data_IF_253471626666
#
_entry.id   IF_253471626666
#
_cell.length_a   1.000
_cell.length_b   1.000
_cell.length_c   1.000
_cell.angle_alpha   90.00
_cell.angle_beta   90.00
_cell.angle_gamma   90.00
#
_symmetry.space_group_name_H-M   'P 1'
#
loop_
_entity.id
_entity.type
_entity.pdbx_description
1 polymer ?
#
# COMPACT_ATOMS: atom_id res chain seq x y z
N UNK A 1 5.68 -10.82 -26.55
CA UNK A 1 5.86 -11.42 -25.09
C UNK A 1 5.23 -11.11 -24.42
N UNK A 2 4.08 -11.81 -24.06
CA UNK A 2 3.21 -12.23 -23.28
C UNK A 2 4.10 -12.27 -21.63
N UNK A 3 4.34 -11.04 -20.83
CA UNK A 3 4.90 -11.43 -19.86
C UNK A 3 4.09 -12.36 -18.64
N UNK A 4 4.49 -13.32 -18.22
CA UNK A 4 3.61 -14.41 -17.26
C UNK A 4 3.61 -13.49 -16.24
N UNK A 5 2.28 -12.98 -16.00
CA UNK A 5 1.36 -12.74 -15.19
C UNK A 5 1.45 -13.21 -13.58
N UNK A 6 2.48 -12.78 -12.86
CA UNK A 6 3.30 -13.51 -11.67
C UNK A 6 2.18 -13.05 -10.97
N UNK A 7 1.50 -14.33 -10.15
CA UNK A 7 0.83 -14.83 -9.60
C UNK A 7 0.81 -14.46 -7.86
N UNK A 8 2.09 -13.19 -7.78
CA UNK A 8 2.47 -13.19 -6.36
C UNK A 8 1.67 -12.48 -5.77
N UNK A 9 1.09 -12.99 -4.87
CA UNK A 9 0.26 -12.04 -3.81
C UNK A 9 1.20 -11.50 -2.53
N UNK A 10 1.27 -10.23 -2.40
CA UNK A 10 1.96 -9.83 -1.22
C UNK A 10 0.71 -9.59 -0.02
N UNK A 11 0.60 -10.18 1.22
CA UNK A 11 -0.46 -9.54 1.93
C UNK A 11 0.37 -8.61 2.96
N UNK A 12 -0.19 -7.94 4.20
CA UNK A 12 0.20 -7.01 4.97
C UNK A 12 -0.62 -6.44 5.74
N UNK A 13 -0.09 -5.51 6.86
CA UNK A 13 -1.04 -4.77 7.61
C UNK A 13 -0.14 -3.37 7.70
N UNK A 14 -1.00 -2.44 7.56
CA UNK A 14 -1.02 -0.60 7.87
C UNK A 14 -1.40 -0.42 9.14
N UNK A 15 -0.40 0.19 9.84
CA UNK A 15 -0.55 0.89 11.39
C UNK A 15 -0.43 2.40 10.58
N UNK A 16 -1.62 2.86 10.87
CA UNK A 16 -2.09 3.88 10.41
C UNK A 16 -2.01 4.95 11.72
N UNK A 17 -2.32 6.27 12.20
CA UNK A 17 -2.32 7.55 12.97
C UNK A 17 -3.74 7.21 13.77
N UNK A 18 -3.55 7.24 15.34
CA UNK A 18 -4.46 7.00 16.42
C UNK A 18 -4.79 5.09 16.47
N UNK A 19 -3.72 4.89 16.06
CA UNK A 19 -4.22 3.25 16.74
C UNK A 19 -4.88 2.09 15.97
N UNK A 20 -5.02 3.07 14.59
CA UNK A 20 -5.68 2.18 13.86
C UNK A 20 -5.20 1.43 12.51
N UNK A 21 -5.43 0.44 12.23
CA UNK A 21 -4.88 -0.38 11.28
C UNK A 21 -5.57 -0.49 9.93
N UNK A 22 -5.19 -1.08 9.07
CA UNK A 22 -5.89 -1.74 7.51
C UNK A 22 -4.61 -2.54 7.37
N UNK A 23 -5.92 -3.87 6.69
CA UNK A 23 -4.89 -4.86 5.69
C UNK A 23 -4.70 -4.06 4.50
N UNK A 24 -3.67 -4.94 3.57
CA UNK A 24 -2.88 -4.50 2.07
C UNK A 24 -2.82 -6.14 1.59
N UNK A 25 -3.29 -5.69 0.09
CA UNK A 25 -2.98 -7.17 -0.50
C UNK A 25 -1.99 -6.32 -1.77
N UNK A 26 -1.07 -6.49 -2.53
CA UNK A 26 -0.11 -6.43 -3.25
C UNK A 26 -0.74 -7.47 -4.49
N UNK A 27 -1.10 -7.18 -5.86
CA UNK A 27 -0.97 -8.33 -7.03
C UNK A 27 -0.47 -7.66 -8.06
N UNK A 28 0.42 -8.14 -9.17
CA UNK A 28 0.22 -7.83 -10.36
C UNK A 28 -0.33 -6.38 -10.89
N UNK A 29 0.67 -5.60 -10.46
CA UNK A 29 0.23 -3.75 -10.68
C UNK A 29 -0.97 -3.18 -10.18
N UNK A 30 -1.59 -4.27 -9.24
CA UNK A 30 -2.63 -3.72 -8.52
C UNK A 30 -2.44 -3.55 -6.52
N UNK A 31 -2.96 -2.82 -6.00
CA UNK A 31 -3.36 -3.03 -4.90
C UNK A 31 -4.51 -3.04 -4.59
N UNK A 32 -4.99 -3.51 -3.45
CA UNK A 32 -6.12 -3.26 -2.13
C UNK A 32 -5.93 -3.24 -0.52
N UNK A 33 -6.73 -2.47 -0.38
CA UNK A 33 -6.62 -2.20 1.14
C UNK A 33 -7.88 -2.40 1.74
N UNK A 34 -8.03 -2.78 3.11
CA UNK A 34 -9.30 -2.67 4.07
C UNK A 34 -8.55 -1.79 5.08
N UNK A 35 -9.41 -0.92 5.71
CA UNK A 35 -9.81 0.59 6.50
C UNK A 35 -10.56 0.28 7.10
N UNK A 36 -11.57 -0.20 8.35
CA UNK A 36 -12.99 0.16 8.30
C UNK A 36 -12.97 1.39 8.97
N UNK A 37 -11.98 2.11 9.07
CA UNK A 37 -11.80 3.91 9.59
C UNK A 37 -12.28 4.89 8.93
N UNK A 38 -12.33 4.78 7.55
CA UNK A 38 -12.28 5.18 6.55
C UNK A 38 -11.52 6.53 5.35
N UNK A 39 -10.02 5.79 5.85
CA UNK A 39 -9.16 6.29 4.92
C UNK A 39 -8.77 5.63 3.72
N UNK A 40 -8.47 4.01 4.18
CA UNK A 40 -8.60 3.32 2.63
C UNK A 40 -9.48 1.82 2.37
N UNK A 41 -10.51 2.30 1.30
CA UNK A 41 -11.60 1.74 0.87
C UNK A 41 -10.89 0.28 -0.12
N UNK A 42 -11.46 -0.68 -0.39
CA UNK A 42 -11.30 -1.61 -1.32
C UNK A 42 -11.22 -0.66 -2.82
N UNK A 43 -9.40 -0.89 -2.73
CA UNK A 43 -9.60 -0.08 -4.55
C UNK A 43 -8.85 -0.70 -4.99
N UNK A 44 -8.98 -1.40 -6.39
CA UNK A 44 -8.13 -1.93 -7.57
C UNK A 44 -7.25 -0.15 -7.77
N UNK A 45 -6.19 0.17 -6.95
CA UNK A 45 -5.67 1.27 -7.77
C UNK A 45 -4.19 0.38 -8.16
N UNK A 46 -3.65 1.43 -9.26
CA UNK A 46 -2.31 0.90 -9.97
C UNK A 46 -1.12 1.24 -8.55
N UNK A 47 -0.68 -0.13 -8.75
CA UNK A 47 0.60 -0.39 -7.99
C UNK A 47 2.02 -0.03 -8.58
N UNK A 48 2.70 1.32 -8.21
CA UNK A 48 3.66 1.49 -9.14
C UNK A 48 4.91 1.45 -7.85
N UNK A 49 5.56 0.40 -8.44
CA UNK A 49 7.39 0.47 -8.04
C UNK A 49 8.35 1.97 -8.60
N UNK A 50 8.72 2.47 -7.88
CA UNK A 50 9.92 3.72 -7.44
C UNK A 50 10.85 3.53 -6.90
N UNK A 51 11.98 2.51 -7.60
CA UNK A 51 13.20 2.23 -7.27
C UNK A 51 12.92 0.61 -6.47
N UNK A 52 13.17 1.08 -4.74
CA UNK A 52 12.43 0.38 -3.36
C UNK A 52 11.73 0.74 -3.11
N UNK A 53 10.78 1.82 -3.25
CA UNK A 53 9.51 2.30 -2.79
C UNK A 53 8.28 1.87 -3.66
N UNK A 54 6.97 1.61 -2.98
CA UNK A 54 5.88 1.12 -3.97
C UNK A 54 4.91 2.51 -3.41
N UNK A 55 4.35 2.65 -4.86
CA UNK A 55 3.63 3.89 -4.70
C UNK A 55 2.73 3.48 -5.15
N UNK A 56 1.19 3.61 -4.13
CA UNK A 56 -0.08 3.09 -4.36
C UNK A 56 -0.97 4.34 -4.27
N UNK A 57 -1.69 4.23 -5.45
CA UNK A 57 -2.79 5.28 -5.58
C UNK A 57 -4.10 4.81 -4.75
N UNK A 58 -4.38 5.26 -3.98
CA UNK A 58 -5.51 5.23 -3.06
C UNK A 58 -6.74 5.44 -3.37
N UNK A 59 -7.42 6.48 -4.06
CA UNK A 59 -8.48 7.13 -4.96
C UNK A 59 -8.46 7.95 -5.55
N UNK A 60 -8.98 7.96 -7.19
CA UNK A 60 -9.15 8.82 -8.04
C UNK A 60 -9.94 9.80 -7.60
N UNK A 61 -10.93 9.37 -6.64
CA UNK A 61 -12.07 10.59 -6.60
C UNK A 61 -12.10 11.36 -5.11
N UNK A 62 -10.99 10.78 -4.20
CA UNK A 62 -10.84 11.19 -2.91
C UNK A 62 -9.46 11.54 -2.98
N UNK A 63 -8.19 11.65 -3.90
CA UNK A 63 -7.21 12.69 -4.09
C UNK A 63 -6.61 11.87 -3.10
N UNK A 64 -6.57 10.74 -2.72
CA UNK A 64 -5.31 10.02 -1.58
C UNK A 64 -4.31 9.39 -2.24
N UNK A 65 -2.91 9.08 -1.54
CA UNK A 65 -1.98 8.13 -1.97
C UNK A 65 -0.98 7.73 -1.03
N UNK A 66 -0.34 6.63 -1.28
CA UNK A 66 0.70 5.82 -0.16
C UNK A 66 1.38 5.47 -0.97
N UNK A 67 2.84 6.23 0.32
CA UNK A 67 4.10 5.65 -0.46
C UNK A 67 4.91 4.39 0.76
N UNK A 68 5.15 3.19 0.56
CA UNK A 68 5.30 2.73 1.46
C UNK A 68 7.44 2.07 1.06
N UNK A 69 8.31 2.82 1.96
CA UNK A 69 9.52 3.38 1.93
C UNK A 69 9.84 1.65 2.09
N UNK A 70 10.96 1.00 1.14
CA UNK A 70 11.63 0.31 1.34
C UNK A 70 10.65 -1.38 0.40
N UNK A 71 9.78 -0.56 0.74
CA UNK A 71 8.85 -2.21 -0.24
C UNK A 71 9.15 -2.71 -1.38
N UNK A 72 9.53 -3.32 -1.88
CA UNK A 72 9.38 -4.13 -3.53
C UNK A 72 8.65 -5.10 -3.41
N UNK A 73 7.67 -5.56 -4.53
CA UNK A 73 6.54 -6.26 -4.06
C UNK A 73 7.21 -7.70 -4.69
N UNK A 74 8.32 -7.73 -5.40
CA UNK A 74 8.57 -8.26 -6.52
C UNK A 74 10.42 -9.46 -5.27
N UNK A 75 10.25 -8.60 -4.57
CA UNK A 75 11.47 -8.92 -3.19
C UNK A 75 10.67 -9.20 -2.19
N UNK A 76 9.46 -8.58 -1.54
CA UNK A 76 9.18 -8.73 -0.10
C UNK A 76 8.92 -10.25 0.13
N UNK A 77 9.16 -10.25 1.44
CA UNK A 77 9.40 -11.32 2.10
C UNK A 77 8.46 -11.28 3.89
N UNK A 78 8.01 -12.84 4.55
CA UNK A 78 7.03 -12.50 5.40
C UNK A 78 7.76 -11.73 6.41
N UNK A 79 6.84 -11.42 7.04
CA UNK A 79 7.79 -10.04 8.55
C UNK A 79 8.98 -9.34 8.09
N UNK A 80 9.07 -8.53 6.43
CA UNK A 80 9.45 -7.68 6.32
C UNK A 80 8.70 -6.40 6.61
N UNK A 81 9.18 -5.15 7.61
CA UNK A 81 8.48 -4.18 8.26
C UNK A 81 8.99 -2.81 7.45
N UNK A 82 8.45 -1.86 7.68
CA UNK A 82 8.88 -0.55 7.47
C UNK A 82 8.05 0.41 7.51
N UNK A 83 8.60 1.70 7.10
CA UNK A 83 7.49 2.96 7.07
C UNK A 83 6.96 3.37 5.82
N UNK A 84 5.99 4.36 6.01
CA UNK A 84 5.43 5.10 4.92
C UNK A 84 4.69 6.33 5.38
N UNK A 85 4.66 7.20 4.02
CA UNK A 85 3.71 8.14 4.09
C UNK A 85 2.09 7.64 3.53
N UNK A 86 1.08 8.41 4.42
CA UNK A 86 -0.32 8.43 3.88
C UNK A 86 -0.46 9.77 3.74
N UNK A 87 -0.88 9.92 2.14
CA UNK A 87 -0.68 11.56 1.54
C UNK A 87 -2.45 11.34 1.07
N UNK A 88 -3.37 12.26 1.97
CA UNK A 88 -4.38 12.50 1.32
C UNK A 88 -4.63 14.00 1.01
N UNK A 89 -5.67 13.81 -0.10
CA UNK A 89 -5.57 15.45 -0.93
C UNK A 89 -6.85 16.01 0.17
N UNK A 90 -6.85 17.38 0.71
CA UNK A 90 -7.63 18.55 1.56
C UNK A 90 -6.96 19.82 0.80
N UNK A 91 -8.23 20.50 1.38
CA UNK A 91 -7.78 21.96 0.97
C UNK A 91 -7.11 23.06 1.84
N UNK A 92 -6.31 22.35 3.34
CA UNK A 92 -5.44 22.61 3.85
C UNK A 92 -4.47 21.49 3.74
N UNK A 93 -3.27 22.41 3.96
CA UNK A 93 -1.76 21.37 3.99
C UNK A 93 -2.09 19.93 4.30
N UNK A 94 -2.04 19.19 3.53
CA UNK A 94 -2.59 17.48 3.85
C UNK A 94 -1.80 17.15 4.86
N UNK A 95 -2.46 16.30 5.75
CA UNK A 95 -1.65 15.41 6.70
C UNK A 95 -0.89 14.52 6.55
N UNK A 96 0.33 14.70 6.17
CA UNK A 96 1.25 13.66 6.10
C UNK A 96 1.20 13.06 7.49
N UNK A 97 0.66 11.79 6.93
CA UNK A 97 0.74 10.76 8.59
C UNK A 97 1.58 9.65 8.08
N UNK A 98 2.10 9.51 9.02
CA UNK A 98 3.43 8.61 8.80
C UNK A 98 2.44 7.49 8.87
N UNK A 99 3.13 6.33 8.24
CA UNK A 99 2.14 4.71 8.59
C UNK A 99 3.24 3.85 8.70
N UNK A 100 3.17 2.75 9.80
CA UNK A 100 3.79 1.68 9.10
C UNK A 100 3.19 0.25 8.70
N UNK A 101 4.30 -0.68 8.43
CA UNK A 101 3.97 -1.27 6.98
C UNK A 101 4.57 -2.88 7.51
N UNK A 102 3.83 -4.06 7.88
CA UNK A 102 4.59 -5.19 7.72
C UNK A 102 3.54 -6.26 7.14
N UNK A 103 4.49 -7.34 6.62
CA UNK A 103 4.27 -8.15 5.56
C UNK A 103 3.85 -9.83 6.58
N UNK A 104 2.65 -10.05 6.38
CA UNK A 104 2.19 -11.06 6.87
C UNK A 104 1.76 -12.42 6.19
N UNK A 105 2.16 -12.49 4.97
CA UNK A 105 2.25 -13.62 4.14
C UNK A 105 2.38 -13.13 2.61
N UNK A 106 2.99 -14.11 1.71
CA UNK A 106 3.78 -14.17 0.66
C UNK A 106 3.60 -15.61 0.09
N UNK A 107 2.70 -15.40 -1.03
CA UNK A 107 1.69 -16.33 -2.31
C UNK A 107 2.63 -16.17 -3.59
N UNK A 108 3.19 -17.41 -3.89
CA UNK A 108 3.61 -17.27 -5.56
C UNK A 108 2.85 -18.20 -6.19
#
# INVERSE_FOLDING_TARGET
>A
MSQAASSRIVLGTLTLGEGRSASFELRDGRWLADDPGRCLRWHDGPCVSDGRDTLLLVSVDQGAALRLYGLEPLAARKGDCGTGLLIEAGDQASPQARVEWCITSVMD
#
